data_IF_957941974732
#
_entry.id   IF_957941974732
#
_cell.length_a   1.000
_cell.length_b   1.000
_cell.length_c   1.000
_cell.angle_alpha   90.00
_cell.angle_beta   90.00
_cell.angle_gamma   90.00
#
_symmetry.space_group_name_H-M   'P 1'
#
loop_
_entity.id
_entity.type
_entity.pdbx_description
1 polymer ?
#
# COMPACT_ATOMS: atom_id res chain seq x y z
N UNK A 1 -28.86 21.28 4.01
CA UNK A 1 -28.08 21.10 5.33
C UNK A 1 -26.68 20.42 5.13
N UNK A 2 -25.45 20.44 5.32
CA UNK A 2 -24.34 20.28 5.05
C UNK A 2 -23.93 19.37 6.30
N UNK A 3 -24.93 17.82 6.26
CA UNK A 3 -24.45 17.22 7.56
C UNK A 3 -23.52 16.83 7.79
N UNK A 4 -23.02 16.82 9.28
CA UNK A 4 -21.70 16.40 9.91
C UNK A 4 -21.73 15.14 9.86
N UNK A 5 -20.03 14.66 9.47
CA UNK A 5 -19.19 13.32 9.46
C UNK A 5 -19.06 12.54 10.86
N UNK A 6 -18.57 13.67 11.27
CA UNK A 6 -17.33 13.15 12.54
C UNK A 6 -17.72 14.13 13.61
N UNK A 7 -17.40 13.19 15.16
CA UNK A 7 -17.39 14.02 16.26
C UNK A 7 -16.00 13.27 16.85
N UNK A 8 -14.73 13.79 16.75
CA UNK A 8 -13.58 13.47 17.13
C UNK A 8 -13.14 14.32 18.66
N UNK A 9 -12.98 14.02 20.19
CA UNK A 9 -12.59 15.22 20.48
C UNK A 9 -12.90 16.33 21.21
N UNK A 10 -14.46 16.29 20.96
CA UNK A 10 -15.82 17.27 20.90
C UNK A 10 -15.04 17.73 19.54
N UNK A 11 -14.25 17.51 19.17
CA UNK A 11 -14.53 18.58 17.40
C UNK A 11 -15.04 18.17 16.64
N UNK A 12 -15.84 18.76 15.89
CA UNK A 12 -16.62 18.83 14.43
C UNK A 12 -16.21 18.56 13.30
N UNK A 13 -16.07 17.98 12.18
CA UNK A 13 -15.53 17.63 11.05
C UNK A 13 -16.66 16.73 9.80
N UNK A 14 -16.75 17.91 8.81
CA UNK A 14 -18.00 17.76 7.61
C UNK A 14 -17.54 16.83 6.95
N UNK A 15 -15.66 17.19 6.67
CA UNK A 15 -15.15 15.73 5.31
C UNK A 15 -14.10 14.85 6.13
N UNK A 16 -13.95 13.80 5.28
CA UNK A 16 -12.39 13.13 5.27
C UNK A 16 -10.94 13.63 5.48
N UNK A 17 -11.21 14.78 4.57
CA UNK A 17 -10.31 15.51 4.24
C UNK A 17 -9.96 16.53 5.44
N UNK A 18 -10.77 17.06 6.15
CA UNK A 18 -10.77 17.98 6.73
C UNK A 18 -10.80 16.82 8.40
N UNK A 19 -10.81 16.36 8.70
CA UNK A 19 -10.16 14.96 9.83
C UNK A 19 -8.75 14.90 9.61
N UNK A 20 -8.61 14.14 8.29
CA UNK A 20 -7.41 13.75 7.98
C UNK A 20 -6.24 15.18 8.23
N UNK A 21 -7.10 16.14 8.01
CA UNK A 21 -5.86 17.63 7.60
C UNK A 21 -5.58 17.82 9.12
N UNK A 22 -6.64 17.99 10.40
CA UNK A 22 -5.88 18.06 11.40
C UNK A 22 -5.10 16.94 12.05
N UNK A 23 -5.78 15.58 11.74
CA UNK A 23 -4.49 14.59 12.09
C UNK A 23 -2.96 14.59 11.97
N UNK A 24 -2.99 15.25 10.69
CA UNK A 24 -1.68 15.61 9.72
C UNK A 24 -0.86 16.69 10.52
N UNK A 25 -1.85 18.06 10.76
CA UNK A 25 -1.45 18.75 11.78
C UNK A 25 -0.47 18.52 12.95
N UNK A 26 -1.49 17.51 13.89
CA UNK A 26 -0.55 16.87 14.69
C UNK A 26 0.41 16.59 14.58
N UNK A 27 0.67 15.45 13.43
CA UNK A 27 1.96 14.84 13.05
C UNK A 27 3.08 16.32 12.69
N UNK A 28 2.76 17.13 12.03
CA UNK A 28 3.89 18.09 12.03
C UNK A 28 3.77 19.57 12.86
N UNK A 29 3.10 19.75 13.47
CA UNK A 29 3.24 20.49 14.94
C UNK A 29 4.48 20.56 15.98
N UNK A 30 4.85 19.44 16.25
CA UNK A 30 5.79 19.44 16.96
C UNK A 30 7.32 18.72 15.79
N UNK A 31 8.33 18.46 16.73
CA UNK A 31 9.51 18.00 16.44
C UNK A 31 9.55 16.30 16.12
N UNK A 32 10.34 15.82 15.33
CA UNK A 32 10.59 14.21 15.07
C UNK A 32 11.14 13.28 16.69
N UNK A 33 10.68 12.50 17.01
CA UNK A 33 10.62 11.60 18.40
C UNK A 33 10.11 12.54 19.51
N UNK A 34 9.31 13.60 19.15
CA UNK A 34 8.52 14.09 20.69
C UNK A 34 7.48 12.83 20.58
N UNK A 35 7.17 13.20 21.98
CA UNK A 35 5.56 12.10 22.38
C UNK A 35 4.27 13.34 22.25
N UNK A 36 3.32 12.54 21.49
CA UNK A 36 1.97 12.99 21.82
C UNK A 36 1.47 13.29 23.49
N UNK A 37 1.09 14.36 23.70
CA UNK A 37 0.61 14.82 24.81
C UNK A 37 -0.60 15.42 24.64
N UNK A 38 -1.40 15.80 26.26
CA UNK A 38 -2.22 16.55 25.95
C UNK A 38 -3.59 16.21 25.09
N UNK A 39 -4.28 17.08 24.56
CA UNK A 39 -5.41 17.27 23.32
C UNK A 39 -4.75 16.79 22.35
N UNK A 40 -3.51 17.04 21.84
CA UNK A 40 -3.37 15.99 21.02
C UNK A 40 -3.02 14.41 21.21
N UNK A 41 -2.56 14.09 21.83
CA UNK A 41 -2.82 12.35 22.08
C UNK A 41 -4.33 11.78 22.46
N UNK A 42 -4.92 12.95 23.24
CA UNK A 42 -6.87 12.33 23.48
C UNK A 42 -7.36 12.37 21.61
N UNK A 43 -7.56 13.45 21.02
CA UNK A 43 -7.55 13.29 19.94
C UNK A 43 -7.04 12.22 18.98
N UNK A 44 -5.51 12.17 19.04
CA UNK A 44 -5.18 10.68 17.65
C UNK A 44 -5.98 9.45 18.39
N UNK A 45 -5.91 8.99 19.74
CA UNK A 45 -6.53 7.80 20.26
C UNK A 45 -7.70 7.78 19.94
N UNK A 46 -8.91 8.94 20.44
CA UNK A 46 -9.67 8.78 19.57
C UNK A 46 -10.25 8.63 18.05
N UNK A 47 -9.45 9.02 17.71
CA UNK A 47 -9.08 9.27 16.23
C UNK A 47 -9.22 7.49 15.56
N UNK A 48 -8.01 7.08 16.33
CA UNK A 48 -7.88 5.74 15.70
C UNK A 48 -8.91 4.74 16.32
N UNK A 49 -9.62 5.03 17.34
CA UNK A 49 -10.50 3.89 17.74
C UNK A 49 -11.60 4.03 17.13
N UNK A 50 -12.27 5.09 16.61
CA UNK A 50 -12.85 5.39 15.66
C UNK A 50 -13.14 4.88 14.16
N UNK A 51 -11.59 5.28 13.39
CA UNK A 51 -11.42 4.98 12.18
C UNK A 51 -10.55 3.93 11.65
N UNK A 52 -9.61 3.25 12.70
CA UNK A 52 -8.68 2.56 12.42
C UNK A 52 -9.08 1.38 12.44
N UNK A 53 -9.42 0.53 11.62
CA UNK A 53 -9.88 -1.20 11.67
C UNK A 53 -8.63 -1.76 12.61
N UNK A 54 -7.46 -2.15 11.95
CA UNK A 54 -6.48 -2.70 13.08
C UNK A 54 -6.13 -1.85 14.27
N UNK A 55 -6.90 -0.77 14.97
CA UNK A 55 -6.57 -0.12 16.00
C UNK A 55 -6.25 -1.15 17.31
N UNK A 56 -7.42 -1.68 17.25
CA UNK A 56 -7.05 -3.58 18.56
C UNK A 56 -5.98 -3.77 18.46
N UNK A 57 -5.42 -4.32 17.16
CA UNK A 57 -4.60 -5.18 17.44
C UNK A 57 -3.44 -4.19 17.13
N UNK A 58 -2.95 -2.87 16.95
CA UNK A 58 -2.12 -1.77 16.72
C UNK A 58 -1.78 -1.45 18.26
N UNK A 59 -2.77 -1.45 18.72
CA UNK A 59 -2.80 -1.22 21.17
C UNK A 59 -2.06 -2.60 21.20
N UNK A 60 -2.36 -3.01 20.70
CA UNK A 60 -2.27 -4.95 21.48
C UNK A 60 -2.08 -4.67 23.25
N UNK A 61 -1.12 -5.33 23.93
CA UNK A 61 -0.80 -5.36 25.16
C UNK A 61 -1.20 -4.02 25.98
N UNK A 62 -1.09 -2.91 25.25
CA UNK A 62 -1.87 -1.60 25.67
C UNK A 62 -0.34 -0.83 25.41
N UNK A 63 -1.27 0.48 25.40
CA UNK A 63 -0.86 1.93 24.56
C UNK A 63 0.44 2.40 25.73
N UNK A 64 1.67 2.99 25.84
CA UNK A 64 2.25 3.21 26.19
C UNK A 64 2.52 4.93 25.92
N UNK A 65 2.61 5.02 24.85
CA UNK A 65 2.40 6.58 24.02
C UNK A 65 2.55 6.00 22.58
N UNK A 66 2.23 7.75 22.05
CA UNK A 66 2.04 7.95 20.57
C UNK A 66 3.54 8.58 20.57
N UNK A 67 4.60 8.43 19.40
CA UNK A 67 5.44 9.31 18.84
C UNK A 67 5.49 9.57 17.55
N UNK A 68 5.96 11.06 17.35
CA UNK A 68 5.98 11.00 15.67
C UNK A 68 7.39 10.48 15.56
N UNK A 69 7.68 9.62 14.56
CA UNK A 69 8.69 9.50 14.08
C UNK A 69 8.89 10.16 12.47
N UNK A 70 10.21 9.69 12.12
CA UNK A 70 10.24 9.03 10.55
C UNK A 70 9.78 7.51 9.52
N UNK A 71 8.90 8.01 8.60
CA UNK A 71 8.42 7.01 8.12
C UNK A 71 9.92 5.89 7.75
N UNK A 72 9.87 4.59 8.18
CA UNK A 72 10.70 3.49 7.81
C UNK A 72 11.27 3.29 6.67
N UNK A 73 10.01 3.31 5.83
CA UNK A 73 9.68 2.92 4.22
C UNK A 73 10.55 3.78 3.44
N UNK A 74 9.39 5.58 4.09
CA UNK A 74 9.74 6.16 3.04
C UNK A 74 10.19 7.68 3.61
N UNK A 75 11.65 7.88 4.38
CA UNK A 75 12.33 8.38 5.37
C UNK A 75 12.05 9.94 5.14
N UNK A 76 11.57 10.27 3.65
CA UNK A 76 11.18 11.46 3.54
C UNK A 76 9.48 12.26 4.32
N UNK A 77 9.21 11.25 4.79
CA UNK A 77 7.81 11.61 5.60
C UNK A 77 7.69 11.31 6.84
N UNK A 78 7.18 11.42 7.72
CA UNK A 78 6.61 11.52 9.06
C UNK A 78 5.32 10.47 9.28
N UNK A 79 5.56 9.53 10.40
CA UNK A 79 4.52 8.60 10.58
C UNK A 79 3.94 9.06 12.60
N UNK A 80 2.75 8.33 12.68
CA UNK A 80 2.76 7.66 14.43
C UNK A 80 3.49 6.55 14.51
N UNK A 81 4.49 6.24 15.75
CA UNK A 81 4.13 5.13 16.01
C UNK A 81 3.96 4.92 17.63
N UNK A 82 3.23 3.59 17.72
CA UNK A 82 2.86 2.89 18.95
C UNK A 82 3.72 2.69 19.67
N UNK A 83 3.76 3.13 21.12
CA UNK A 83 4.92 1.98 21.57
C UNK A 83 4.01 1.70 22.50
N UNK A 84 4.05 0.45 22.65
CA UNK A 84 2.95 -0.60 23.61
C UNK A 84 3.67 -0.84 25.08
N UNK A 85 3.31 -1.11 26.37
CA UNK A 85 3.51 -0.87 27.69
C UNK A 85 4.65 -2.10 28.19
N UNK A 86 4.70 -2.94 26.78
CA UNK A 86 5.61 -4.21 26.60
C UNK A 86 6.93 -3.59 26.44
N UNK A 87 7.08 -2.60 25.33
CA UNK A 87 7.84 -1.71 25.24
C UNK A 87 8.38 -2.41 23.32
N UNK A 88 6.91 -3.14 23.03
CA UNK A 88 7.37 -3.49 21.37
C UNK A 88 6.83 -2.10 21.04
N UNK A 89 6.83 -1.78 19.58
CA UNK A 89 6.48 -0.60 18.92
C UNK A 89 5.87 -1.31 17.29
N UNK A 90 5.07 -0.33 16.82
CA UNK A 90 4.68 -0.27 15.41
C UNK A 90 4.48 0.65 14.91
N UNK A 91 4.50 0.96 13.62
CA UNK A 91 4.04 2.33 13.01
C UNK A 91 2.45 1.95 13.19
N UNK A 92 1.72 3.38 13.04
CA UNK A 92 0.06 3.38 12.45
C UNK A 92 -0.03 4.17 11.33
N UNK A 93 -1.15 4.60 10.66
CA UNK A 93 -0.99 5.11 9.41
C UNK A 93 -2.53 6.17 10.03
N UNK A 94 -2.43 7.31 9.99
CA UNK A 94 -3.29 8.49 10.41
C UNK A 94 -4.09 8.93 8.70
N UNK A 95 -3.63 7.66 7.88
CA UNK A 95 -4.73 8.53 6.13
C UNK A 95 -5.85 7.35 5.80
N UNK A 96 -6.94 8.50 6.28
CA UNK A 96 -8.43 7.88 6.38
C UNK A 96 -8.54 6.83 5.61
N UNK A 97 -7.87 7.02 3.90
CA UNK A 97 -8.37 5.77 3.16
C UNK A 97 -7.61 4.34 3.34
N UNK A 98 -6.66 4.53 4.31
CA UNK A 98 -6.08 3.95 4.77
C UNK A 98 -6.78 3.05 5.77
N UNK A 99 -7.32 3.22 6.62
CA UNK A 99 -7.64 3.21 8.14
C UNK A 99 -9.15 2.23 7.89
N UNK A 100 -10.04 3.03 7.24
CA UNK A 100 -11.63 2.81 7.66
C UNK A 100 -11.74 1.34 7.32
N UNK A 101 -11.10 0.76 6.23
CA UNK A 101 -11.49 -0.78 5.82
C UNK A 101 -10.49 -1.67 5.42
N UNK A 102 -10.46 -2.79 5.63
CA UNK A 102 -9.17 -3.88 5.33
C UNK A 102 -9.12 -3.06 4.03
N UNK A 103 -7.45 -3.28 3.31
CA UNK A 103 -7.11 -3.39 1.93
C UNK A 103 -7.00 -4.49 1.30
N UNK A 104 -7.92 -5.12 1.94
CA UNK A 104 -7.97 -7.03 0.99
C UNK A 104 -7.51 -6.80 -0.13
N UNK A 105 -8.04 -6.49 -1.79
CA UNK A 105 -8.27 -6.01 -2.96
C UNK A 105 -6.78 -5.76 -2.83
N UNK A 106 -6.29 -4.35 -2.30
CA UNK A 106 -4.81 -3.98 -2.75
C UNK A 106 -3.65 -4.60 -2.05
N UNK A 107 -3.82 -5.33 -1.21
CA UNK A 107 -2.92 -5.57 -0.39
C UNK A 107 -2.92 -7.46 -1.43
N UNK A 108 -4.15 -7.86 -1.88
CA UNK A 108 -3.56 -9.37 -2.79
C UNK A 108 -3.27 -8.24 -4.09
N UNK A 109 -3.62 -7.28 -4.74
CA UNK A 109 -2.40 -7.13 -5.83
C UNK A 109 -1.03 -6.95 -5.57
N UNK A 110 -0.90 -6.30 -4.53
CA UNK A 110 0.62 -6.19 -3.93
C UNK A 110 1.18 -7.55 -3.69
N UNK A 111 0.57 -8.33 -3.39
CA UNK A 111 1.48 -9.84 -2.79
C UNK A 111 1.40 -10.45 -4.53
N UNK A 112 0.57 -10.77 -5.26
CA UNK A 112 0.97 -11.14 -6.24
C UNK A 112 1.74 -10.38 -7.19
N UNK A 113 2.29 -9.16 -6.91
CA UNK A 113 3.27 -8.03 -7.69
C UNK A 113 4.60 -9.03 -6.73
N UNK A 114 4.55 -9.06 -5.77
CA UNK A 114 5.62 -10.01 -5.15
C UNK A 114 6.39 -11.08 -5.58
N UNK A 115 4.77 -11.93 -6.06
CA UNK A 115 5.32 -13.06 -6.56
C UNK A 115 5.57 -13.28 -8.13
N UNK A 116 5.22 -12.27 -8.53
CA UNK A 116 5.98 -12.21 -9.90
C UNK A 116 7.15 -11.39 -10.23
N UNK A 117 7.79 -10.72 -9.37
CA UNK A 117 9.30 -9.72 -8.70
C UNK A 117 10.19 -10.62 -10.08
N UNK A 118 10.09 -12.27 -9.29
CA UNK A 118 11.32 -12.83 -10.37
C UNK A 118 11.19 -12.87 -11.39
N UNK A 119 9.92 -12.87 -12.24
CA UNK A 119 9.79 -12.96 -13.47
C UNK A 119 10.12 -11.38 -14.62
N UNK A 120 9.74 -10.21 -13.89
CA UNK A 120 10.28 -9.53 -14.05
C UNK A 120 11.36 -8.91 -14.30
N UNK A 121 12.03 -9.16 -13.24
CA UNK A 121 13.50 -9.02 -13.05
C UNK A 121 14.60 -9.92 -14.37
N UNK A 122 13.58 -11.20 -14.45
CA UNK A 122 14.47 -11.60 -15.46
C UNK A 122 14.16 -11.45 -16.91
N UNK A 123 12.84 -11.31 -17.24
CA UNK A 123 12.33 -10.24 -18.09
C UNK A 123 13.03 -9.14 -18.53
N UNK A 124 13.49 -8.17 -17.62
CA UNK A 124 14.21 -7.37 -18.00
C UNK A 124 15.46 -7.73 -17.90
N UNK A 125 16.72 -8.39 -17.80
CA UNK A 125 17.76 -8.77 -17.73
C UNK A 125 18.19 -9.31 -19.23
N UNK A 126 16.95 -10.33 -19.54
CA UNK A 126 16.70 -10.32 -21.05
C UNK A 126 16.58 -9.61 -22.27
N UNK A 127 16.04 -8.11 -21.94
CA UNK A 127 15.70 -7.76 -23.05
C UNK A 127 16.88 -6.07 -22.99
N UNK A 128 17.68 -6.69 -22.37
CA UNK A 128 18.99 -5.66 -21.90
C UNK A 128 20.51 -6.76 -22.49
N UNK A 129 19.93 -8.15 -22.47
CA UNK A 129 20.88 -8.94 -22.12
C UNK A 129 22.16 -8.69 -23.81
N UNK A 130 22.14 -8.10 -24.57
CA UNK A 130 22.46 -7.58 -25.50
C UNK A 130 22.89 -6.29 -26.09
N UNK A 131 22.24 -5.12 -25.29
CA UNK A 131 22.24 -3.82 -25.26
C UNK A 131 21.97 -3.23 -23.74
N UNK A 132 23.04 -1.96 -23.49
CA UNK A 132 22.53 -1.15 -22.64
C UNK A 132 21.59 -0.76 -22.51
N UNK A 133 20.93 0.00 -23.71
CA UNK A 133 19.83 0.38 -23.86
C UNK A 133 19.06 -0.04 -24.90
N UNK A 134 17.86 0.29 -24.92
CA UNK A 134 16.42 -0.49 -25.35
C UNK A 134 15.56 0.86 -25.91
N UNK A 135 14.61 0.87 -26.57
CA UNK A 135 13.56 2.28 -27.36
C UNK A 135 12.70 1.90 -26.44
N UNK A 136 11.63 2.87 -25.72
CA UNK A 136 10.45 2.55 -25.05
C UNK A 136 10.00 2.35 -26.14
N UNK A 137 8.62 1.68 -26.39
CA UNK A 137 7.18 1.38 -27.28
C UNK A 137 6.40 2.41 -27.82
N UNK A 138 6.41 3.34 -26.73
CA UNK A 138 5.46 4.09 -26.29
C UNK A 138 5.87 5.97 -26.72
N UNK A 139 6.80 5.94 -25.44
CA UNK A 139 7.75 7.68 -26.11
C UNK A 139 8.82 7.58 -26.94
N UNK A 140 9.10 6.63 -27.83
CA UNK A 140 10.85 6.76 -28.13
C UNK A 140 11.81 6.47 -27.70
N UNK A 141 11.56 6.98 -26.58
CA UNK A 141 12.61 7.49 -25.44
C UNK A 141 13.35 5.90 -25.04
N UNK A 142 15.27 6.46 -25.04
CA UNK A 142 15.97 5.66 -24.80
C UNK A 142 15.94 5.16 -23.26
N UNK A 143 16.07 3.71 -23.03
CA UNK A 143 15.99 3.07 -21.62
C UNK A 143 17.28 2.66 -21.12
N UNK A 144 17.58 2.82 -20.20
CA UNK A 144 18.45 1.79 -19.48
C UNK A 144 17.72 1.02 -18.65
N UNK A 145 18.50 -0.18 -18.05
CA UNK A 145 18.39 -1.10 -16.99
C UNK A 145 17.07 -0.11 -15.86
N UNK A 146 18.04 -0.11 -15.19
CA UNK A 146 17.60 0.76 -13.64
C UNK A 146 16.52 2.30 -14.20
N UNK A 147 16.48 2.58 -15.09
CA UNK A 147 15.79 3.55 -15.81
C UNK A 147 13.96 3.29 -16.37
N UNK A 148 14.24 2.09 -16.60
CA UNK A 148 12.87 1.44 -17.08
C UNK A 148 11.77 0.59 -16.12
N UNK A 149 10.76 0.86 -16.61
CA UNK A 149 9.50 0.01 -15.88
C UNK A 149 9.24 -1.02 -17.11
N UNK A 150 8.57 -2.27 -16.42
CA UNK A 150 7.71 -3.35 -16.60
C UNK A 150 6.84 -3.07 -16.61
N UNK A 151 6.32 -3.29 -18.03
CA UNK A 151 4.58 -3.32 -18.33
C UNK A 151 3.80 -4.26 -18.90
N UNK A 152 2.52 -4.25 -18.32
CA UNK A 152 1.86 -5.37 -19.17
C UNK A 152 0.74 -4.53 -19.87
N UNK A 153 1.30 -5.34 -21.23
CA UNK A 153 0.94 -4.39 -22.82
C UNK A 153 -0.22 -5.23 -23.06
N UNK A 154 -0.93 -6.10 -23.03
CA UNK A 154 -2.36 -6.81 -23.00
C UNK A 154 -2.27 -8.23 -23.03
N UNK A 155 -2.79 -9.12 -22.06
CA UNK A 155 -3.64 -8.26 -20.94
C UNK A 155 -2.99 -7.14 -20.37
N UNK A 156 -3.50 -6.19 -19.16
CA UNK A 156 -2.77 -5.73 -18.71
C UNK A 156 -3.00 -6.22 -17.16
N UNK A 157 -2.10 -5.94 -16.25
CA UNK A 157 -1.75 -6.61 -14.63
C UNK A 157 -3.63 -6.58 -14.13
N UNK A 158 -4.07 -5.88 -13.97
CA UNK A 158 -5.42 -6.07 -13.72
C UNK A 158 -6.61 -7.02 -14.31
N UNK A 159 -6.15 -6.92 -16.01
CA UNK A 159 -7.05 -8.23 -16.72
C UNK A 159 -6.66 -9.17 -15.92
N UNK A 160 -5.44 -9.51 -16.22
CA UNK A 160 -4.52 -10.86 -15.81
C UNK A 160 -5.12 -10.88 -14.03
N UNK A 161 -4.94 -10.44 -13.19
CA UNK A 161 -5.60 -10.77 -12.21
C UNK A 161 -7.29 -11.07 -12.15
N UNK A 162 -8.23 -9.93 -12.65
CA UNK A 162 -9.15 -11.03 -13.05
C UNK A 162 -9.91 -11.93 -13.33
N UNK A 163 -9.09 -12.15 -14.33
CA UNK A 163 -9.21 -13.88 -15.22
C UNK A 163 -8.71 -14.87 -13.99
N UNK A 164 -7.58 -14.36 -13.73
CA UNK A 164 -7.48 -15.36 -12.69
C UNK A 164 -8.01 -15.66 -11.46
N UNK A 165 -8.91 -14.65 -10.75
CA UNK A 165 -9.91 -14.75 -9.90
C UNK A 165 -11.10 -15.46 -10.34
N UNK A 166 -11.38 -15.37 -11.56
CA UNK A 166 -12.58 -15.86 -12.40
C UNK A 166 -11.86 -17.61 -12.50
N UNK A 167 -10.60 -17.65 -13.07
CA UNK A 167 -10.79 -19.17 -13.61
C UNK A 167 -10.35 -20.11 -12.00
N UNK A 168 -9.71 -19.72 -11.04
CA UNK A 168 -9.39 -19.98 -10.00
C UNK A 168 -10.92 -20.28 -8.73
N UNK A 169 -12.21 -19.33 -9.25
CA UNK A 169 -12.96 -19.06 -8.43
C UNK A 169 -12.50 -18.86 -6.57
N UNK A 170 -11.99 -17.26 -6.63
CA UNK A 170 -11.49 -16.74 -5.75
C UNK A 170 -12.88 -15.98 -4.99
N UNK A 171 -13.74 -16.69 -4.19
CA UNK A 171 -14.71 -15.57 -3.62
C UNK A 171 -14.70 -14.88 -2.63
N UNK A 172 -13.44 -15.42 -1.76
CA UNK A 172 -12.85 -14.32 -1.00
C UNK A 172 -12.11 -14.06 -0.54
N UNK A 173 -11.37 -12.95 -1.47
CA UNK A 173 -9.87 -12.29 -0.94
C UNK A 173 -9.25 -12.65 0.56
N UNK A 174 -10.01 -12.05 1.05
CA UNK A 174 -9.68 -12.08 2.72
C UNK A 174 -9.30 -13.34 3.64
N UNK A 175 -9.64 -14.17 2.69
CA UNK A 175 -9.04 -15.85 3.50
C UNK A 175 -7.82 -16.21 3.25
N UNK A 176 -7.15 -14.89 1.51
CA UNK A 176 -6.21 -15.41 1.08
C UNK A 176 -4.68 -14.68 1.19
N UNK A 177 -5.81 -13.31 0.97
CA UNK A 177 -4.13 -12.72 1.78
C UNK A 177 -4.06 -12.46 3.49
N UNK A 178 -2.64 -12.84 3.55
CA UNK A 178 -2.20 -12.92 5.19
C UNK A 178 -2.88 -11.74 5.69
N UNK A 179 -3.31 -12.09 6.99
CA UNK A 179 -3.48 -11.06 8.11
C UNK A 179 -2.26 -10.27 8.33
N UNK A 180 -2.20 -8.90 7.90
CA UNK A 180 -1.53 -7.92 8.35
C UNK A 180 -0.59 -8.34 10.03
N UNK A 181 0.59 -8.75 9.96
CA UNK A 181 1.44 -8.85 10.87
C UNK A 181 2.14 -7.77 11.62
N UNK A 182 2.78 -7.30 12.95
CA UNK A 182 3.79 -6.96 13.09
C UNK A 182 4.72 -6.54 12.52
N UNK A 183 5.27 -5.24 12.10
CA UNK A 183 6.61 -5.23 10.95
C UNK A 183 6.44 -5.85 10.00
N UNK A 184 5.28 -6.32 9.26
CA UNK A 184 5.56 -6.84 8.12
C UNK A 184 5.03 -5.18 6.95
N UNK A 185 5.80 -5.57 6.34
CA UNK A 185 5.93 -4.48 5.11
C UNK A 185 5.82 -4.73 3.72
N UNK A 186 5.41 -6.17 3.69
CA UNK A 186 4.93 -6.58 2.31
C UNK A 186 3.75 -7.53 2.33
N UNK A 187 3.14 -7.35 1.78
CA UNK A 187 1.97 -8.07 1.36
C UNK A 187 1.94 -9.71 0.98
N UNK A 188 1.32 -10.74 1.63
CA UNK A 188 1.85 -12.33 1.09
C UNK A 188 0.29 -12.70 1.21
N UNK A 189 0.26 -13.90 0.01
CA UNK A 189 -0.84 -14.74 0.17
C UNK A 189 -0.54 -15.36 0.88
N UNK A 190 -1.68 -16.28 2.07
CA UNK A 190 -1.44 -17.31 3.17
C UNK A 190 -1.15 -18.62 2.44
N UNK A 191 -1.52 -19.01 1.51
CA UNK A 191 -1.99 -20.56 0.46
C UNK A 191 -1.31 -20.37 -0.31
N UNK A 192 -0.01 -20.78 -0.03
CA UNK A 192 1.24 -21.03 -1.18
C UNK A 192 0.99 -21.92 -2.28
N UNK A 193 -0.03 -22.88 -2.68
CA UNK A 193 -0.30 -23.03 -3.49
C UNK A 193 -1.44 -22.33 -4.87
N UNK A 194 -1.99 -20.91 -4.05
CA UNK A 194 -2.58 -19.82 -4.78
C UNK A 194 -1.41 -19.08 -5.35
N UNK A 195 -0.33 -19.16 -4.72
CA UNK A 195 0.75 -18.05 -4.74
C UNK A 195 1.31 -19.05 -6.13
N UNK A 196 1.45 -20.20 -6.09
CA UNK A 196 2.36 -21.09 -7.23
C UNK A 196 1.38 -20.62 -8.33
N UNK A 197 0.26 -21.66 -8.37
CA UNK A 197 -1.04 -21.20 -9.63
C UNK A 197 -0.71 -19.87 -10.13
N UNK A 198 -0.76 -18.57 -9.51
CA UNK A 198 -0.63 -17.25 -10.13
C UNK A 198 0.79 -16.83 -10.61
N UNK A 199 1.79 -17.71 -10.05
CA UNK A 199 3.64 -17.40 -10.75
C UNK A 199 3.14 -17.98 -12.15
N UNK A 200 2.64 -19.19 -12.23
CA UNK A 200 2.82 -20.19 -13.39
C UNK A 200 1.76 -19.46 -14.05
N UNK A 201 0.89 -18.95 -13.98
CA UNK A 201 -0.81 -18.28 -14.59
C UNK A 201 -0.14 -16.99 -15.50
N UNK A 202 0.61 -16.36 -14.96
CA UNK A 202 0.99 -14.97 -15.37
C UNK A 202 2.16 -15.65 -16.16
N UNK A 203 3.41 -16.45 -16.00
CA UNK A 203 4.38 -16.92 -16.86
C UNK A 203 3.61 -16.78 -18.38
N UNK A 204 2.24 -17.80 -18.66
CA UNK A 204 1.47 -18.42 -19.22
C UNK A 204 0.75 -17.49 -20.43
N UNK A 205 0.82 -16.24 -19.59
CA UNK A 205 -0.47 -14.92 -20.37
C UNK A 205 0.05 -13.74 -20.29
N UNK A 206 1.04 -13.21 -19.73
CA UNK A 206 1.97 -12.26 -19.46
C UNK A 206 2.97 -11.33 -20.74
N UNK A 207 2.04 -10.43 -21.58
CA UNK A 207 3.12 -10.08 -22.45
C UNK A 207 3.65 -8.51 -21.95
N UNK A 208 4.89 -8.76 -21.23
CA UNK A 208 5.34 -7.91 -20.79
C UNK A 208 6.88 -6.86 -22.23
N UNK A 209 6.79 -5.18 -21.64
CA UNK A 209 7.54 -4.84 -22.29
C UNK A 209 8.60 -3.49 -21.28
N UNK A 210 9.22 -3.34 -21.90
CA UNK A 210 10.06 -1.84 -21.01
C UNK A 210 9.67 -0.60 -21.37
N UNK A 211 9.37 0.24 -20.58
CA UNK A 211 8.62 1.49 -21.19
C UNK A 211 9.03 1.91 -20.13
N UNK A 212 8.79 3.58 -20.37
CA UNK A 212 9.64 4.86 -19.75
C UNK A 212 8.39 5.37 -18.40
N UNK A 213 9.16 5.88 -17.46
CA UNK A 213 8.20 5.91 -16.10
C UNK A 213 6.99 6.77 -16.37
N UNK A 214 7.65 7.94 -17.55
CA UNK A 214 6.76 9.08 -18.07
C UNK A 214 5.46 8.00 -18.40
N UNK A 215 5.97 7.35 -19.51
CA UNK A 215 4.77 6.78 -20.53
C UNK A 215 4.02 5.70 -19.58
N UNK A 216 4.85 5.19 -18.17
CA UNK A 216 3.77 4.04 -17.69
C UNK A 216 2.79 4.90 -16.63
N UNK A 217 3.28 6.25 -16.06
CA UNK A 217 2.29 6.94 -15.59
C UNK A 217 1.49 7.97 -15.93
N UNK A 218 1.75 8.08 -17.62
CA UNK A 218 0.63 9.13 -18.08
C UNK A 218 -0.26 8.31 -18.88
N UNK A 219 -0.33 6.85 -19.13
CA UNK A 219 -1.10 6.24 -20.18
C UNK A 219 -2.92 6.05 -18.83
N UNK A 220 -4.07 6.85 -19.79
CA UNK A 220 -5.22 6.39 -19.55
C UNK A 220 -5.25 4.94 -19.19
N UNK A 221 -5.40 4.48 -17.81
CA UNK A 221 -5.71 2.96 -17.56
C UNK A 221 -6.81 2.76 -18.06
N UNK A 222 -6.43 1.82 -18.78
CA UNK A 222 -8.01 1.01 -19.14
C UNK A 222 -9.01 1.11 -18.07
N UNK A 223 -9.90 1.73 -17.87
CA UNK A 223 -11.30 1.43 -17.07
C UNK A 223 -11.62 0.25 -17.01
N UNK A 224 -11.10 -1.04 -16.17
CA UNK A 224 -12.12 -2.04 -16.32
C UNK A 224 -12.69 -2.31 -14.55
N UNK A 225 -13.44 -1.19 -13.99
CA UNK A 225 -14.18 -0.85 -13.24
C UNK A 225 -15.47 -0.40 -13.60
#
# INVERSE_FOLDING_TARGET
>A
MNCMKYLVNNMLFKTDKELQGFAKNILYNSGVNSVLEGEDLKFMIEYFEKLHHEWIDKKGVGLLRIRRVMDKVYGKYRAFQIERVDNSITDISYIIANIKTPRVGKDFKQALRWIIEPQILDFKKSVFAHSNIVKCPISDEILRFEECHADHSNPTFDEIIMDFIKINKLTDLSQIVSISRDNQTKAELSDAKIANQFYEYHKSVAVLRCVSPNANLTRKKRSNL
#
